data_IF_262305205204
#
_entry.id   IF_262305205204
#
_cell.length_a   1.000
_cell.length_b   1.000
_cell.length_c   1.000
_cell.angle_alpha   90.00
_cell.angle_beta   90.00
_cell.angle_gamma   90.00
#
_symmetry.space_group_name_H-M   'P 1'
#
loop_
_entity.id
_entity.type
_entity.pdbx_description
1 polymer ?
#
# COMPACT_ATOMS: atom_id res chain seq x y z
N UNK A 1 -23.44 20.25 11.20
CA UNK A 1 -24.35 20.92 10.67
C UNK A 1 -25.68 20.39 11.32
N UNK A 2 -26.37 19.65 11.68
CA UNK A 2 -27.37 18.74 11.98
C UNK A 2 -27.02 19.27 14.29
N UNK A 3 -25.93 19.04 14.48
CA UNK A 3 -25.96 19.37 16.05
C UNK A 3 -26.12 20.92 16.34
N UNK A 4 -25.76 21.71 15.63
CA UNK A 4 -26.75 23.14 15.62
C UNK A 4 -28.33 23.07 15.77
N UNK A 5 -28.69 22.63 14.72
CA UNK A 5 -29.96 22.52 14.80
C UNK A 5 -30.68 22.03 15.94
N UNK A 6 -30.26 20.89 16.53
CA UNK A 6 -30.59 20.30 18.00
C UNK A 6 -30.16 21.25 19.09
N UNK A 7 -29.50 22.04 19.37
CA UNK A 7 -29.42 23.22 20.24
C UNK A 7 -29.49 24.12 20.14
N UNK A 8 -30.51 24.66 18.84
CA UNK A 8 -31.34 25.94 19.02
C UNK A 8 -32.74 25.28 20.13
N UNK A 9 -32.79 26.34 21.02
CA UNK A 9 -33.88 26.25 21.63
C UNK A 9 -35.70 27.03 21.49
N UNK A 10 -35.84 26.40 20.04
CA UNK A 10 -37.00 26.67 19.43
C UNK A 10 -37.48 26.12 18.09
N UNK A 11 -36.62 25.05 18.12
CA UNK A 11 -36.83 23.55 17.38
C UNK A 11 -37.27 22.38 18.14
N UNK A 12 -38.85 21.97 18.26
CA UNK A 12 -39.63 21.34 18.81
C UNK A 12 -39.08 19.68 18.23
N UNK A 13 -38.34 19.08 19.01
CA UNK A 13 -38.03 17.70 18.17
C UNK A 13 -38.65 16.45 18.50
N UNK A 14 -40.13 16.51 19.03
CA UNK A 14 -41.19 15.66 19.13
C UNK A 14 -42.36 15.75 18.41
N UNK A 15 -42.03 16.66 17.09
CA UNK A 15 -42.98 17.13 16.05
C UNK A 15 -42.80 16.13 15.10
N UNK A 16 -44.34 15.45 15.01
CA UNK A 16 -44.59 13.81 13.99
C UNK A 16 -44.82 14.46 12.59
N UNK A 17 -44.85 13.86 11.51
CA UNK A 17 -44.94 14.26 10.68
C UNK A 17 -46.44 13.49 10.15
N UNK A 18 -47.25 13.59 9.30
CA UNK A 18 -48.26 13.24 9.25
C UNK A 18 -48.40 11.55 9.08
N UNK A 19 -47.22 11.14 8.87
CA UNK A 19 -47.12 9.48 9.15
C UNK A 19 -46.88 8.79 10.41
N UNK A 20 -46.76 9.73 11.21
CA UNK A 20 -46.47 9.63 12.98
C UNK A 20 -45.18 9.52 13.36
N UNK A 21 -43.76 9.46 11.95
CA UNK A 21 -42.14 9.34 12.71
C UNK A 21 -41.91 10.93 13.01
N UNK A 22 -41.10 10.91 14.00
CA UNK A 22 -40.68 11.99 14.75
C UNK A 22 -39.16 12.22 13.11
N UNK A 23 -38.51 13.48 13.35
CA UNK A 23 -37.50 13.98 12.53
C UNK A 23 -36.17 12.95 12.92
N UNK A 24 -36.36 12.06 14.33
CA UNK A 24 -34.90 11.69 14.59
C UNK A 24 -35.28 10.25 14.13
N UNK A 25 -36.45 9.66 13.78
CA UNK A 25 -36.73 8.46 13.17
C UNK A 25 -36.16 8.32 11.84
N UNK A 26 -36.84 9.19 10.92
CA UNK A 26 -36.77 9.55 9.92
C UNK A 26 -35.14 9.51 9.41
N UNK A 27 -34.33 10.22 10.02
CA UNK A 27 -32.65 10.15 10.06
C UNK A 27 -31.88 9.26 10.48
N UNK A 28 -32.64 8.34 11.58
CA UNK A 28 -31.87 7.29 11.88
C UNK A 28 -32.41 5.83 11.01
N UNK A 29 -33.46 6.10 9.79
CA UNK A 29 -33.74 5.11 9.17
C UNK A 29 -33.40 5.36 7.96
N UNK A 30 -32.98 6.69 7.57
CA UNK A 30 -31.89 7.12 6.22
C UNK A 30 -30.41 6.30 6.84
N UNK A 31 -30.16 6.76 7.99
CA UNK A 31 -28.56 6.31 8.35
C UNK A 31 -28.34 4.68 8.28
N UNK A 32 -29.58 4.00 8.32
CA UNK A 32 -29.41 2.45 8.30
C UNK A 32 -29.45 1.92 7.39
N UNK A 33 -30.29 2.30 6.32
CA UNK A 33 -30.17 2.36 4.53
C UNK A 33 -28.64 2.86 4.30
N UNK A 34 -28.29 4.04 4.17
CA UNK A 34 -27.26 4.08 3.50
C UNK A 34 -26.09 3.72 4.05
N UNK A 35 -25.84 3.22 5.38
CA UNK A 35 -24.82 2.60 6.33
C UNK A 35 -24.89 1.04 5.41
N UNK A 36 -25.92 0.48 5.02
CA UNK A 36 -26.33 -0.91 5.02
C UNK A 36 -25.88 -1.16 3.31
N UNK A 37 -25.99 -0.14 2.69
CA UNK A 37 -26.07 -0.22 1.22
C UNK A 37 -24.11 0.13 0.98
N UNK A 38 -23.82 1.00 2.02
CA UNK A 38 -22.38 1.48 1.84
C UNK A 38 -21.44 0.51 2.12
N UNK A 39 -21.96 -0.28 3.32
CA UNK A 39 -21.50 -1.60 3.52
C UNK A 39 -21.39 -2.80 2.68
N UNK A 40 -22.44 -3.13 2.19
CA UNK A 40 -22.60 -4.16 0.80
C UNK A 40 -21.90 -3.05 -0.08
N UNK A 41 -21.50 -2.50 -1.00
CA UNK A 41 -20.87 -1.69 -1.58
C UNK A 41 -19.48 -1.96 -1.68
N UNK A 42 -19.05 -1.75 -0.35
CA UNK A 42 -17.27 -2.17 0.06
C UNK A 42 -17.13 -3.03 0.09
N UNK A 43 -18.01 -4.37 0.72
CA UNK A 43 -17.91 -5.90 0.98
C UNK A 43 -17.74 -6.30 -0.54
N UNK A 44 -18.31 -5.46 -1.56
CA UNK A 44 -18.47 -6.05 -3.06
C UNK A 44 -17.50 -5.73 -3.65
N UNK A 45 -16.35 -4.96 -3.10
CA UNK A 45 -14.88 -4.45 -3.81
C UNK A 45 -13.52 -5.18 -3.23
N UNK A 46 -14.31 -5.62 -2.34
CA UNK A 46 -13.42 -6.52 -0.90
C UNK A 46 -12.73 -7.68 -2.23
N UNK A 47 -11.61 -6.87 -2.65
CA UNK A 47 -10.54 -7.90 -3.25
C UNK A 47 -10.14 -8.98 -2.29
N UNK A 48 -10.72 -9.91 -2.49
CA UNK A 48 -10.47 -11.17 -1.91
C UNK A 48 -9.14 -11.81 -2.16
N UNK A 49 -7.88 -11.15 -2.11
CA UNK A 49 -7.16 -12.03 -2.47
C UNK A 49 -6.37 -12.79 -1.55
N UNK A 50 -6.64 -14.43 -1.42
CA UNK A 50 -6.29 -14.98 -0.77
C UNK A 50 -4.71 -15.55 -1.08
N UNK A 51 -3.79 -14.40 -0.01
CA UNK A 51 -2.01 -14.64 -0.21
C UNK A 51 -1.86 -15.85 0.42
N UNK A 52 -2.43 -16.86 1.00
CA UNK A 52 -2.02 -17.96 1.29
C UNK A 52 -1.87 -19.38 -0.06
N UNK A 53 -3.15 -19.40 -0.60
CA UNK A 53 -3.03 -20.35 -1.95
C UNK A 53 -2.07 -19.69 -2.52
N UNK A 54 -1.97 -18.14 -2.87
CA UNK A 54 -0.94 -18.31 -4.23
C UNK A 54 0.22 -18.36 -4.03
N UNK A 55 0.57 -18.14 -2.55
CA UNK A 55 1.86 -18.94 -2.11
C UNK A 55 2.32 -20.15 -1.48
N UNK A 56 1.39 -20.96 -1.35
CA UNK A 56 1.45 -22.56 -1.37
C UNK A 56 1.41 -22.60 -2.77
N UNK A 57 0.32 -22.15 -4.22
CA UNK A 57 1.00 -22.99 -5.30
C UNK A 57 2.28 -22.43 -6.11
N UNK A 58 2.99 -21.34 -5.78
CA UNK A 58 4.39 -20.51 -6.01
C UNK A 58 5.46 -21.40 -5.31
N UNK A 59 5.31 -21.76 -4.18
CA UNK A 59 6.25 -22.59 -3.25
C UNK A 59 6.13 -24.11 -3.91
N UNK A 60 5.27 -24.80 -4.39
CA UNK A 60 4.98 -26.42 -5.03
C UNK A 60 6.12 -25.92 -6.64
N UNK A 61 5.52 -25.23 -7.01
CA UNK A 61 6.32 -24.73 -8.29
C UNK A 61 7.98 -24.42 -8.08
N UNK A 62 8.10 -23.98 -7.43
CA UNK A 62 9.53 -23.74 -6.94
C UNK A 62 9.96 -24.71 -6.70
N UNK A 63 9.40 -25.59 -5.35
CA UNK A 63 9.96 -26.94 -4.87
C UNK A 63 9.98 -27.96 -6.37
N UNK A 64 9.79 -27.86 -7.40
CA UNK A 64 9.71 -28.28 -8.26
C UNK A 64 10.11 -28.46 -9.79
N UNK A 65 11.24 -27.37 -9.07
CA UNK A 65 12.14 -26.52 -9.96
C UNK A 65 13.43 -27.25 -10.02
N UNK A 66 14.40 -27.19 -11.11
CA UNK A 66 15.96 -28.15 -11.04
C UNK A 66 16.26 -26.80 -10.08
N UNK A 67 17.86 -26.94 -9.35
CA UNK A 67 18.52 -25.62 -8.76
C UNK A 67 18.91 -25.20 -9.24
N UNK A 68 19.46 -25.49 -10.91
CA UNK A 68 19.82 -24.70 -11.80
C UNK A 68 19.38 -23.46 -12.24
N UNK A 69 18.21 -23.55 -12.80
CA UNK A 69 17.09 -22.61 -12.80
C UNK A 69 16.29 -21.69 -11.84
N UNK A 70 16.33 -22.60 -10.75
CA UNK A 70 15.97 -21.59 -9.53
C UNK A 70 17.25 -20.55 -9.32
N UNK A 71 18.55 -20.57 -9.33
CA UNK A 71 19.41 -19.76 -9.39
C UNK A 71 19.24 -18.70 -10.25
N UNK A 72 19.31 -19.13 -11.58
CA UNK A 72 18.82 -18.18 -12.46
C UNK A 72 17.84 -17.41 -12.24
N UNK A 73 16.70 -17.62 -11.85
CA UNK A 73 15.13 -17.06 -11.05
C UNK A 73 15.59 -16.17 -10.44
N UNK A 74 16.22 -16.52 -9.46
CA UNK A 74 16.66 -15.12 -8.52
C UNK A 74 17.92 -14.27 -8.69
N UNK A 75 18.41 -14.49 -9.97
CA UNK A 75 19.42 -13.26 -10.72
C UNK A 75 18.11 -12.30 -11.35
N UNK A 76 17.44 -12.99 -11.92
CA UNK A 76 16.16 -12.69 -12.87
C UNK A 76 15.78 -11.60 -12.03
N UNK A 77 15.15 -11.93 -10.20
CA UNK A 77 14.40 -11.20 -9.89
C UNK A 77 14.95 -10.42 -8.96
N UNK A 78 16.28 -10.51 -8.89
CA UNK A 78 17.04 -9.26 -8.56
C UNK A 78 17.21 -8.39 -9.38
N UNK A 79 17.55 -8.05 -10.60
CA UNK A 79 17.50 -7.38 -11.54
C UNK A 79 16.20 -6.66 -11.31
N UNK A 80 14.72 -7.42 -11.36
CA UNK A 80 13.81 -6.79 -11.27
C UNK A 80 13.42 -5.96 -10.66
N UNK A 81 14.24 -6.29 -9.30
CA UNK A 81 13.85 -5.90 -7.85
C UNK A 81 14.80 -4.72 -8.54
N UNK A 82 16.22 -4.44 -8.54
CA UNK A 82 17.38 -2.87 -8.61
C UNK A 82 16.24 -2.11 -9.88
N UNK A 83 15.58 -2.46 -11.26
CA UNK A 83 15.00 -1.87 -12.04
C UNK A 83 14.38 -1.57 -11.55
N UNK A 84 12.91 -1.81 -10.94
CA UNK A 84 12.05 -1.56 -10.01
C UNK A 84 12.36 0.03 -8.95
N UNK A 85 13.41 -0.25 -8.31
CA UNK A 85 14.20 0.58 -7.46
C UNK A 85 14.62 1.84 -8.18
N UNK A 86 15.35 1.38 -9.55
CA UNK A 86 15.68 2.60 -10.01
C UNK A 86 14.92 3.69 -10.92
N UNK A 87 13.76 2.63 -11.15
CA UNK A 87 12.62 3.58 -11.74
C UNK A 87 11.96 4.28 -10.55
N UNK A 88 11.66 3.70 -9.89
CA UNK A 88 11.58 4.68 -8.36
C UNK A 88 12.09 5.68 -7.91
N UNK A 89 13.56 5.94 -7.84
CA UNK A 89 14.22 7.09 -7.55
C UNK A 89 13.71 8.29 -9.16
N UNK A 90 13.93 7.34 -10.29
CA UNK A 90 13.69 8.35 -11.30
C UNK A 90 12.67 8.36 -12.13
N UNK A 91 11.44 9.19 -11.42
CA UNK A 91 9.68 8.69 -11.78
C UNK A 91 10.25 9.63 -13.14
N UNK A 92 9.10 9.31 -14.62
CA UNK A 92 8.89 9.81 -15.27
C UNK A 92 8.65 11.08 -15.27
N UNK A 93 9.02 11.86 -15.81
CA UNK A 93 8.75 13.62 -15.61
C UNK A 93 9.48 14.49 -15.09
N UNK A 94 10.47 14.09 -14.62
CA UNK A 94 11.81 14.44 -13.45
C UNK A 94 11.27 15.08 -12.09
N UNK A 95 12.02 15.17 -10.97
CA UNK A 95 11.44 15.64 -9.85
C UNK A 95 11.71 17.69 -9.86
N UNK A 96 10.97 17.91 -8.87
CA UNK A 96 11.79 19.61 -9.17
C UNK A 96 12.78 19.73 -8.20
N UNK A 97 13.65 20.25 -8.99
CA UNK A 97 14.77 20.27 -8.39
C UNK A 97 15.59 21.75 -7.44
N UNK A 98 14.35 22.65 -7.54
CA UNK A 98 14.24 23.91 -7.29
C UNK A 98 15.47 25.02 -7.88
N UNK A 99 14.63 26.14 -8.51
CA UNK A 99 15.89 26.75 -9.19
C UNK A 99 16.99 27.72 -8.35
N UNK A 100 18.18 27.84 -8.60
CA UNK A 100 19.43 28.42 -7.99
C UNK A 100 19.01 29.92 -8.73
N UNK A 101 18.05 29.83 -8.32
CA UNK A 101 17.53 31.74 -8.96
C UNK A 101 17.01 32.67 -7.65
N UNK A 102 17.56 33.79 -7.25
CA UNK A 102 17.38 34.91 -6.73
C UNK A 102 16.01 35.52 -6.13
N UNK A 103 15.08 34.69 -6.08
CA UNK A 103 13.74 34.87 -6.19
C UNK A 103 12.85 33.68 -6.02
N UNK A 104 13.18 32.71 -5.35
CA UNK A 104 11.73 31.70 -5.04
C UNK A 104 11.95 31.84 -3.58
N UNK A 105 10.37 32.32 -3.57
CA UNK A 105 10.00 32.26 -1.80
C UNK A 105 10.03 30.89 -1.53
N UNK A 106 10.27 30.77 -0.03
CA UNK A 106 10.86 29.74 0.69
C UNK A 106 9.51 28.80 1.16
N UNK A 107 8.45 29.79 0.87
CA UNK A 107 6.90 28.94 1.05
C UNK A 107 6.86 27.89 0.22
N UNK A 108 7.40 27.63 -1.24
CA UNK A 108 7.13 26.70 -2.02
C UNK A 108 7.88 25.30 -1.79
N UNK A 109 7.36 24.53 -0.85
CA UNK A 109 7.58 22.83 -0.23
C UNK A 109 6.97 21.87 -1.76
N UNK A 110 7.68 22.58 -2.77
CA UNK A 110 7.72 21.36 -4.02
C UNK A 110 9.02 20.75 -4.36
N UNK A 111 10.25 21.34 -4.00
CA UNK A 111 11.57 20.56 -4.31
C UNK A 111 11.37 19.21 -3.85
N UNK A 112 11.92 18.15 -4.41
CA UNK A 112 12.03 16.40 -4.62
C UNK A 112 10.50 16.38 -4.61
N UNK A 113 9.57 16.95 -5.50
CA UNK A 113 8.28 16.10 -5.72
C UNK A 113 7.90 16.04 -7.15
N UNK A 114 7.47 15.29 -7.70
CA UNK A 114 7.14 14.83 -9.09
C UNK A 114 6.65 16.09 -9.86
N UNK A 115 6.62 16.71 -11.03
CA UNK A 115 6.24 17.58 -11.68
C UNK A 115 4.66 17.43 -12.59
N UNK A 116 5.14 15.78 -12.35
CA UNK A 116 3.58 15.35 -13.56
C UNK A 116 2.34 15.52 -12.74
N UNK A 117 1.18 15.35 -13.71
CA UNK A 117 -0.20 14.78 -13.07
C UNK A 117 -0.36 13.69 -12.26
N UNK A 118 -0.76 14.13 -11.10
CA UNK A 118 -0.91 12.86 -9.87
C UNK A 118 -1.45 12.02 -10.34
N UNK A 119 -2.39 12.03 -11.59
CA UNK A 119 -3.06 10.50 -12.27
C UNK A 119 -1.80 9.33 -12.91
N UNK A 120 -1.27 10.50 -13.75
CA UNK A 120 0.26 9.91 -14.84
C UNK A 120 1.21 9.21 -13.85
N UNK A 121 1.32 9.79 -12.72
CA UNK A 121 2.30 9.56 -11.38
C UNK A 121 1.87 8.12 -10.95
N UNK A 122 0.19 7.93 -10.32
CA UNK A 122 -0.11 6.70 -9.83
C UNK A 122 -0.06 5.97 -10.90
N UNK A 123 0.11 6.40 -12.29
CA UNK A 123 -0.24 4.84 -13.33
C UNK A 123 0.95 4.75 -13.54
N UNK A 124 2.29 4.95 -13.68
CA UNK A 124 3.55 4.59 -13.40
C UNK A 124 3.84 4.09 -11.70
N UNK A 125 3.70 4.60 -10.74
CA UNK A 125 4.18 3.84 -9.81
C UNK A 125 3.43 2.58 -9.36
N UNK A 126 1.72 2.88 -9.39
CA UNK A 126 1.05 1.13 -8.89
C UNK A 126 1.90 0.53 -9.21
N UNK A 127 1.94 0.14 -10.92
CA UNK A 127 2.08 -1.43 -11.17
C UNK A 127 3.85 -1.65 -11.09
N UNK A 128 4.75 -0.26 -10.98
CA UNK A 128 6.30 -0.79 -10.46
C UNK A 128 6.04 -1.43 -9.04
N UNK A 129 5.02 -0.66 -8.19
CA UNK A 129 5.35 -1.18 -6.82
C UNK A 129 4.82 -2.95 -6.55
N UNK A 130 3.46 -2.82 -7.42
CA UNK A 130 3.15 -4.30 -7.45
C UNK A 130 4.04 -5.49 -8.16
N UNK A 131 5.22 -4.52 -9.33
CA UNK A 131 6.19 -5.20 -9.82
C UNK A 131 7.39 -5.72 -8.67
N UNK A 132 7.74 -4.76 -8.55
CA UNK A 132 8.70 -4.75 -6.51
C UNK A 132 7.97 -5.55 -5.70
N UNK A 133 6.85 -5.93 -5.29
CA UNK A 133 6.43 -6.68 -4.06
C UNK A 133 6.02 -8.11 -4.86
N UNK A 134 5.85 -8.65 -5.74
CA UNK A 134 5.73 -9.54 -6.54
C UNK A 134 6.86 -10.53 -6.79
N UNK A 135 8.07 -9.64 -7.32
CA UNK A 135 9.37 -9.91 -7.24
C UNK A 135 9.96 -10.14 -6.06
N UNK A 136 9.71 -9.39 -5.10
CA UNK A 136 9.94 -9.32 -3.56
C UNK A 136 9.27 -11.09 -2.80
N UNK A 137 8.40 -11.19 -2.68
CA UNK A 137 7.80 -12.14 -2.62
C UNK A 137 8.22 -13.39 -3.05
N UNK A 138 8.12 -13.48 -4.52
CA UNK A 138 8.78 -14.84 -4.93
C UNK A 138 10.35 -15.05 -5.00
N UNK A 139 11.10 -14.00 -4.71
CA UNK A 139 12.59 -14.10 -4.01
C UNK A 139 12.54 -14.16 -2.76
N UNK A 140 12.35 -14.32 -1.57
CA UNK A 140 11.77 -14.75 -0.85
C UNK A 140 11.66 -16.24 -0.36
N UNK A 141 10.53 -16.69 -1.15
CA UNK A 141 9.77 -18.11 -1.17
C UNK A 141 11.30 -18.85 -2.10
N UNK A 142 12.06 -18.30 -3.11
CA UNK A 142 12.73 -19.11 -3.58
C UNK A 142 14.09 -19.33 -2.70
N UNK A 143 14.36 -18.01 -1.72
CA UNK A 143 15.40 -18.27 -0.89
C UNK A 143 15.46 -19.17 0.47
N UNK A 144 13.96 -19.09 0.84
CA UNK A 144 13.65 -20.33 1.30
C UNK A 144 13.60 -21.92 1.61
N UNK A 145 13.55 -22.17 -0.23
CA UNK A 145 13.69 -23.60 -0.46
C UNK A 145 15.02 -23.90 -1.06
N UNK A 146 16.02 -22.60 -1.60
CA UNK A 146 17.26 -22.82 -2.17
C UNK A 146 18.38 -22.91 -1.21
N UNK A 147 18.13 -22.19 0.31
CA UNK A 147 19.23 -21.28 0.64
C UNK A 147 18.84 -21.18 2.20
N UNK A 148 17.79 -21.98 2.88
CA UNK A 148 18.04 -21.56 4.15
C UNK A 148 18.94 -21.47 5.21
N UNK A 149 20.26 -21.64 4.93
CA UNK A 149 21.27 -21.06 5.57
C UNK A 149 21.43 -19.40 5.73
N UNK A 150 21.52 -19.30 4.34
CA UNK A 150 22.02 -17.61 3.90
C UNK A 150 20.68 -16.78 3.94
N UNK A 151 18.96 -17.24 4.51
CA UNK A 151 18.17 -16.71 4.72
C UNK A 151 17.93 -15.75 5.98
N UNK A 152 18.59 -16.44 7.02
CA UNK A 152 19.08 -15.30 8.04
C UNK A 152 19.93 -14.17 8.06
N UNK A 153 20.73 -14.30 6.84
CA UNK A 153 21.61 -13.07 6.63
C UNK A 153 20.68 -12.17 5.42
N UNK A 154 20.17 -12.59 4.86
CA UNK A 154 20.03 -11.66 3.29
C UNK A 154 18.23 -10.79 3.75
N UNK A 155 17.40 -11.74 4.61
CA UNK A 155 16.11 -11.06 5.34
C UNK A 155 16.11 -9.85 5.92
N UNK A 156 17.28 -10.01 6.72
CA UNK A 156 17.74 -7.96 7.34
C UNK A 156 17.81 -6.78 6.37
N UNK A 157 18.80 -7.59 5.61
CA UNK A 157 18.98 -6.61 3.86
C UNK A 157 17.64 -5.95 3.14
N UNK A 158 16.91 -6.83 3.36
CA UNK A 158 15.21 -7.17 2.46
C UNK A 158 14.77 -5.99 3.22
N UNK A 159 14.47 -6.21 4.84
CA UNK A 159 13.87 -5.70 5.42
C UNK A 159 14.09 -4.01 5.27
N UNK A 160 15.58 -3.87 5.38
CA UNK A 160 16.31 -2.24 5.20
C UNK A 160 15.77 -2.07 3.73
N UNK A 161 16.26 -2.66 2.95
CA UNK A 161 15.94 -2.17 1.29
C UNK A 161 13.69 -1.73 1.16
N UNK A 162 13.53 -2.27 1.70
CA UNK A 162 11.92 -2.12 1.28
C UNK A 162 11.46 -0.72 2.61
N UNK A 163 12.60 -0.68 3.34
CA UNK A 163 11.92 0.54 4.27
C UNK A 163 12.64 2.15 3.83
N UNK A 164 14.00 1.83 2.80
CA UNK A 164 14.26 2.43 1.73
C UNK A 164 13.38 3.05 1.12
N UNK A 165 12.79 1.97 0.23
CA UNK A 165 12.33 2.15 -1.06
C UNK A 165 10.84 2.87 -0.42
N UNK A 166 9.97 2.70 0.75
CA UNK A 166 9.09 3.13 1.28
C UNK A 166 9.46 4.64 1.52
N UNK A 167 10.69 5.19 1.98
CA UNK A 167 10.52 6.60 2.18
C UNK A 167 11.16 7.48 1.28
N UNK A 168 11.65 6.54 0.32
CA UNK A 168 12.16 7.24 -1.45
C UNK A 168 10.55 7.74 -2.09
N UNK A 169 9.76 6.86 -1.81
CA UNK A 169 8.33 7.23 -2.52
C UNK A 169 7.53 7.82 -1.71
N UNK A 170 8.03 8.24 -0.55
CA UNK A 170 7.38 9.19 0.51
C UNK A 170 7.82 10.50 0.25
N UNK A 171 9.04 10.93 -0.20
CA UNK A 171 9.96 11.93 -0.58
C UNK A 171 9.25 13.12 -1.89
N UNK A 172 9.00 11.67 -3.16
CA UNK A 172 9.09 11.90 -4.00
C UNK A 172 7.69 11.72 -4.52
N UNK A 173 6.57 11.59 -3.75
CA UNK A 173 4.85 11.35 -4.23
C UNK A 173 4.73 12.86 -4.03
N UNK A 174 3.46 13.45 -4.64
CA UNK A 174 2.68 14.82 -4.77
C UNK A 174 2.14 14.44 -3.19
N UNK A 175 1.71 16.07 -2.95
CA UNK A 175 1.38 16.33 -1.33
C UNK A 175 0.26 15.86 -1.00
N UNK A 176 -0.58 15.27 -2.03
CA UNK A 176 -2.09 15.38 -2.16
C UNK A 176 -2.18 13.53 -1.46
N UNK A 177 -1.33 13.02 -1.58
CA UNK A 177 -1.35 11.52 -0.64
C UNK A 177 -0.63 11.55 0.31
N UNK A 178 -1.47 10.53 1.02
CA UNK A 178 -0.94 10.82 2.74
C UNK A 178 0.53 9.71 2.71
N UNK A 179 1.61 10.35 3.41
CA UNK A 179 2.95 9.11 3.64
C UNK A 179 2.84 7.96 4.19
N UNK A 180 2.30 7.90 4.74
CA UNK A 180 1.42 6.34 5.25
C UNK A 180 1.33 5.34 4.54
N UNK A 181 0.95 6.21 3.27
CA UNK A 181 0.37 4.88 2.06
C UNK A 181 1.68 4.50 1.64
N UNK A 182 3.19 4.88 1.78
CA UNK A 182 3.89 4.25 1.10
C UNK A 182 4.77 3.09 1.56
N UNK A 183 4.25 3.57 3.36
CA UNK A 183 4.80 2.26 4.01
C UNK A 183 3.86 1.05 4.35
N UNK A 184 2.45 0.91 3.83
CA UNK A 184 1.52 0.07 4.14
C UNK A 184 2.25 -1.68 2.96
N UNK A 185 2.56 -1.56 2.25
CA UNK A 185 3.66 -2.58 1.77
C UNK A 185 4.55 -3.15 2.30
N UNK A 186 5.38 -2.49 3.07
CA UNK A 186 6.23 -2.74 3.83
C UNK A 186 5.95 -3.37 5.21
N UNK A 187 4.99 -2.59 5.94
CA UNK A 187 3.87 -3.16 6.98
C UNK A 187 3.47 -4.37 6.75
N UNK A 188 2.87 -4.35 5.79
CA UNK A 188 2.22 -6.34 5.40
C UNK A 188 3.33 -7.20 4.94
N UNK A 189 4.15 -6.97 4.71
CA UNK A 189 6.10 -7.88 4.64
C UNK A 189 5.91 -8.16 6.08
N UNK A 190 5.84 -7.26 6.74
CA UNK A 190 6.68 -7.77 8.30
C UNK A 190 5.86 -8.53 8.78
N UNK A 191 4.47 -8.03 8.78
CA UNK A 191 3.41 -8.99 9.43
C UNK A 191 2.82 -10.27 8.87
N UNK A 192 3.23 -10.44 7.37
CA UNK A 192 2.82 -11.73 6.74
C UNK A 192 4.11 -13.02 7.01
N UNK A 193 5.70 -11.98 7.28
CA UNK A 193 6.70 -12.65 7.64
C UNK A 193 6.69 -12.94 8.90
N UNK A 194 7.00 -12.18 9.78
CA UNK A 194 7.23 -12.19 11.54
C UNK A 194 6.70 -14.01 11.82
N UNK A 195 5.33 -14.18 11.72
CA UNK A 195 5.22 -15.61 12.10
C UNK A 195 5.62 -16.85 11.50
N UNK A 196 6.43 -16.51 10.51
CA UNK A 196 7.62 -17.76 9.31
C UNK A 196 8.21 -17.94 9.99
N UNK A 197 9.32 -16.90 10.74
CA UNK A 197 10.57 -16.88 11.07
C UNK A 197 10.37 -17.51 12.64
N UNK A 198 9.47 -17.50 13.35
CA UNK A 198 9.21 -17.73 14.80
C UNK A 198 8.70 -18.89 14.09
N UNK A 199 8.19 -19.50 13.42
CA UNK A 199 7.97 -21.24 13.36
C UNK A 199 9.17 -21.92 13.83
N UNK A 200 10.39 -20.98 12.34
CA UNK A 200 11.82 -21.78 12.27
C UNK A 200 12.81 -21.80 13.68
N UNK A 201 12.47 -20.75 14.52
CA UNK A 201 13.67 -20.78 15.70
C UNK A 201 13.10 -22.01 16.34
N UNK A 202 11.95 -22.88 16.61
CA UNK A 202 11.42 -23.60 17.17
C UNK A 202 11.84 -25.29 16.56
N UNK A 203 12.38 -25.39 15.35
CA UNK A 203 13.27 -26.33 14.61
C UNK A 203 14.29 -26.58 15.03
#
# INVERSE_FOLDING_TARGET
MIKLLIECKGVDRKIINGRGFTALDVLQRQTDQVDSAGVKILRSYSWSFEPSRFNEKLTRDIMSMKPETANAVLVVLALVLTMTYQALLSPPGSVFQGDAGPASDPTTNKVGKSVINPASFLLFYIPNGIAFLMAWIVTILLLQVVAESIFRLVYPLYIVMCFCYGSALGIIQPSDLPTWFAYVPSLFVILVYYPALYRFRKR
#
